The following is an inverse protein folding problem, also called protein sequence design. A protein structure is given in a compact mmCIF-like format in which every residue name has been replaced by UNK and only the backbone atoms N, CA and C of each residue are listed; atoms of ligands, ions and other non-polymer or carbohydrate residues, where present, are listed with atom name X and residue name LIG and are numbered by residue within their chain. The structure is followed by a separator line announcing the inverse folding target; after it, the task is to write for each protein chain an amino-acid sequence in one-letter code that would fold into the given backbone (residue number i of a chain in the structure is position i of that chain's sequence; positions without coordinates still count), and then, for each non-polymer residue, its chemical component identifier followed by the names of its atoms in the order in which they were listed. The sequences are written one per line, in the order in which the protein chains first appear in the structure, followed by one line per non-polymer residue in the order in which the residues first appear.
data_IF_674842300322
#
_entry.id   IF_674842300322
#
_cell.length_a   1.000
_cell.length_b   1.000
_cell.length_c   1.000
_cell.angle_alpha   90.00
_cell.angle_beta   90.00
_cell.angle_gamma   90.00
#
_symmetry.space_group_name_H-M   'P 1'
#
loop_
_entity.id
_entity.type
_entity.pdbx_description
1 polymer ?
#
# COMPACT_ATOMS: atom_id res chain seq x y z
N UNK A 1 4.87 -6.60 16.94
CA UNK A 1 4.92 -4.69 17.11
C UNK A 1 4.14 -4.16 15.98
N UNK A 2 3.13 -2.99 16.55
CA UNK A 2 2.49 -2.33 15.29
C UNK A 2 3.10 -1.33 15.17
N UNK A 3 4.45 -0.93 13.77
CA UNK A 3 4.69 -0.23 13.02
C UNK A 3 3.40 0.74 12.43
N UNK A 4 3.27 2.15 12.79
CA UNK A 4 2.17 2.58 11.73
C UNK A 4 3.04 3.83 11.57
N UNK A 5 2.74 4.25 10.27
CA UNK A 5 3.83 5.28 9.29
C UNK A 5 2.89 6.49 9.12
N UNK A 6 3.17 7.44 9.31
CA UNK A 6 2.36 8.64 9.00
C UNK A 6 2.89 9.14 8.02
N UNK A 7 2.37 9.45 6.41
CA UNK A 7 2.53 10.03 5.34
C UNK A 7 2.49 11.42 5.65
N UNK A 8 4.01 12.09 5.25
CA UNK A 8 4.23 13.61 5.50
C UNK A 8 4.13 14.22 4.25
N UNK A 9 3.51 15.17 4.12
CA UNK A 9 3.07 16.39 3.17
C UNK A 9 4.09 16.46 2.52
N UNK A 10 5.18 16.57 2.92
CA UNK A 10 6.82 17.10 2.17
C UNK A 10 7.13 16.09 1.80
N UNK A 11 6.97 14.95 1.60
CA UNK A 11 7.61 14.37 0.82
C UNK A 11 7.07 13.77 -0.56
N UNK A 12 5.94 14.43 -0.72
CA UNK A 12 5.29 14.49 -1.73
C UNK A 12 3.99 13.91 -1.62
N UNK A 13 2.83 14.34 -3.28
CA UNK A 13 1.70 13.83 -3.71
C UNK A 13 2.12 12.16 -4.16
N UNK A 14 1.76 11.06 -3.33
CA UNK A 14 1.97 9.56 -3.75
C UNK A 14 0.55 9.18 -3.57
N UNK A 15 -0.23 8.21 -4.55
CA UNK A 15 -1.35 7.74 -4.85
C UNK A 15 -0.90 6.11 -4.19
N UNK A 16 -1.92 6.23 -2.84
CA UNK A 16 -2.06 4.54 -2.12
C UNK A 16 -2.87 4.09 -2.81
N UNK A 17 -2.87 2.51 -3.02
CA UNK A 17 -3.73 1.87 -3.27
C UNK A 17 -3.96 0.72 -2.24
N UNK A 18 -5.06 0.61 -1.50
CA UNK A 18 -5.51 -0.55 -0.16
C UNK A 18 -7.14 -0.91 -0.73
N UNK A 19 -7.20 -2.16 -0.14
CA UNK A 19 -8.43 -3.02 -0.13
C UNK A 19 -9.08 -2.92 1.09
N UNK A 20 -10.57 -1.92 0.91
CA UNK A 20 -12.05 -2.25 1.76
C UNK A 20 -11.54 -3.00 3.40
N UNK A 21 -11.87 -4.68 2.71
CA UNK A 21 -11.55 -5.66 3.09
C UNK A 21 -10.63 -7.09 2.55
N UNK A 22 -11.07 -7.72 2.99
CA UNK A 22 -10.03 -9.05 2.44
C UNK A 22 -10.32 -9.31 0.81
N UNK A 23 -11.59 -8.86 0.41
CA UNK A 23 -11.98 -9.18 -0.98
C UNK A 23 -11.56 -8.11 -1.95
N UNK A 24 -11.63 -7.17 -1.48
CA UNK A 24 -10.99 -5.88 -2.27
C UNK A 24 -9.00 -5.99 -2.23
N UNK A 25 -8.49 -6.60 -1.21
CA UNK A 25 -7.42 -7.06 -0.89
C UNK A 25 -6.71 -8.09 -2.09
N UNK A 26 -7.70 -9.18 -2.18
CA UNK A 26 -7.55 -10.28 -3.33
C UNK A 26 -7.87 -9.30 -4.97
N UNK A 27 -8.41 -8.69 -5.14
CA UNK A 27 -8.84 -7.77 -6.17
C UNK A 27 -7.03 -6.86 -6.73
N UNK A 28 -7.51 -6.29 -5.81
CA UNK A 28 -6.14 -5.27 -5.66
C UNK A 28 -4.99 -5.78 -5.97
N UNK A 29 -4.24 -7.24 -5.89
CA UNK A 29 -3.32 -7.60 -6.17
C UNK A 29 -2.63 -7.74 -7.48
N UNK A 30 -4.32 -8.21 -8.28
CA UNK A 30 -4.11 -8.25 -9.67
C UNK A 30 -3.94 -6.94 -10.24
N UNK A 31 -4.04 -5.73 -10.01
CA UNK A 31 -4.07 -4.65 -10.50
C UNK A 31 -2.23 -3.67 -10.10
N UNK A 32 -1.48 -4.18 -8.84
CA UNK A 32 -0.31 -4.15 -8.74
C UNK A 32 0.77 -3.96 -9.88
N UNK A 33 1.33 -2.97 -10.08
CA UNK A 33 2.87 -2.72 -10.88
C UNK A 33 3.83 -3.57 -10.56
N UNK A 34 5.11 -3.63 -11.19
CA UNK A 34 6.08 -4.51 -10.58
C UNK A 34 6.81 -3.41 -9.69
N UNK A 35 6.83 -2.16 -10.36
CA UNK A 35 7.40 -0.66 -9.52
C UNK A 35 6.88 0.11 -8.74
N UNK A 36 5.43 -0.50 -8.18
CA UNK A 36 4.70 -0.14 -6.66
C UNK A 36 5.28 -0.97 -5.72
N UNK A 37 5.60 -0.22 -4.32
CA UNK A 37 6.16 -0.50 -3.32
C UNK A 37 4.79 -0.86 -2.29
N UNK A 38 4.69 -2.44 -2.07
CA UNK A 38 4.16 -3.38 -1.59
C UNK A 38 4.51 -3.36 -0.14
N UNK A 39 3.79 -3.22 0.78
CA UNK A 39 3.68 -3.36 2.45
C UNK A 39 2.80 -3.78 3.05
N UNK A 40 2.78 -4.48 4.50
CA UNK A 40 1.34 -4.93 4.82
C UNK A 40 2.47 -4.92 6.52
N UNK A 41 1.32 -5.29 7.70
CA UNK A 41 1.89 -5.59 9.10
C UNK A 41 2.03 -6.65 8.96
N UNK A 42 3.06 -7.00 9.66
CA UNK A 42 3.93 -8.02 9.74
C UNK A 42 2.85 -9.36 10.75
N UNK A 43 3.41 -10.36 10.06
CA UNK A 43 2.45 -11.35 11.42
C UNK A 43 1.10 -10.68 11.33
N UNK A 44 0.25 -10.02 10.91
CA UNK A 44 -0.84 -9.46 11.51
C UNK A 44 -1.83 -9.95 9.98
N UNK A 45 -3.11 -10.11 10.20
CA UNK A 45 -4.24 -10.31 9.25
C UNK A 45 -4.62 -8.87 8.94
N UNK A 46 -3.93 -8.12 7.68
CA UNK A 46 -3.82 -6.39 7.65
C UNK A 46 -4.07 -6.40 6.20
N UNK A 47 -4.51 -5.10 5.63
CA UNK A 47 -4.87 -4.41 4.77
C UNK A 47 -3.35 -4.62 3.81
N UNK A 48 -3.09 -5.25 2.45
CA UNK A 48 -1.92 -4.45 1.26
C UNK A 48 -2.17 -3.49 1.03
N UNK A 49 -1.16 -2.80 0.68
CA UNK A 49 -1.07 -1.23 0.15
C UNK A 49 -0.05 -0.98 -0.32
N UNK A 50 -0.31 -0.58 -1.61
CA UNK A 50 0.26 -0.47 -2.71
C UNK A 50 0.58 1.29 -2.84
N UNK A 51 1.93 1.82 -3.03
CA UNK A 51 2.26 2.98 -3.10
C UNK A 51 3.06 3.05 -4.49
N UNK A 52 2.19 3.72 -5.33
CA UNK A 52 2.81 3.90 -6.73
C UNK A 52 3.49 5.31 -6.89
N UNK A 53 4.82 5.03 -7.28
CA UNK A 53 5.43 5.87 -7.36
C UNK A 53 5.66 6.27 -8.89
N UNK A 54 5.78 8.12 -8.72
CA UNK A 54 6.06 8.77 -9.86
C UNK A 54 7.25 8.17 -11.10
N UNK A 55 6.41 8.19 -12.35
CA UNK A 55 7.38 7.92 -13.27
C UNK A 55 8.68 9.56 -13.46
N UNK A 56 9.73 8.99 -13.03
CA UNK A 56 11.10 9.49 -13.24
C UNK A 56 11.38 10.10 -14.40
#
# INVERSE_FOLDING_TARGET
MVFYFKVQPEAGDYTNFMGLDKYENEELIKYGFMEDIWFHVDKMSSTYIYLRLKKG
#
